data_IF_489776185117
#
_entry.id   IF_489776185117
#
_cell.length_a   1.000
_cell.length_b   1.000
_cell.length_c   1.000
_cell.angle_alpha   90.00
_cell.angle_beta   90.00
_cell.angle_gamma   90.00
#
_symmetry.space_group_name_H-M   'P 1'
#
loop_
_entity.id
_entity.type
_entity.pdbx_description
1 polymer ?
#
# COMPACT_ATOMS: atom_id res chain seq x y z
N UNK A 1 -13.06 -5.94 15.95
CA UNK A 1 -13.83 -6.90 15.92
C UNK A 1 -14.44 -6.62 14.58
N UNK A 2 -15.08 -5.63 14.02
CA UNK A 2 -15.73 -5.50 12.81
C UNK A 2 -14.75 -5.91 11.68
N UNK A 3 -13.18 -4.98 11.72
CA UNK A 3 -12.15 -5.04 10.66
C UNK A 3 -12.01 -7.24 10.45
N UNK A 4 -12.22 -7.26 11.60
CA UNK A 4 -11.64 -8.85 11.95
C UNK A 4 -12.54 -10.09 11.68
N UNK A 5 -13.16 -10.03 11.81
CA UNK A 5 -14.65 -10.95 11.86
C UNK A 5 -15.27 -10.94 10.03
N UNK A 6 -16.35 -8.99 10.26
CA UNK A 6 -17.01 -8.64 9.65
C UNK A 6 -16.00 -8.86 8.29
N UNK A 7 -14.72 -7.76 8.04
CA UNK A 7 -14.71 -7.31 6.47
C UNK A 7 -13.65 -8.62 6.41
N UNK A 8 -12.67 -8.89 7.20
CA UNK A 8 -11.24 -9.99 6.97
C UNK A 8 -12.28 -11.36 6.57
N UNK A 9 -13.11 -12.25 7.61
CA UNK A 9 -13.70 -13.09 7.50
C UNK A 9 -14.86 -13.39 6.63
N UNK A 10 -15.03 -11.91 6.75
CA UNK A 10 -16.92 -11.96 6.29
C UNK A 10 -17.47 -12.71 6.35
N UNK A 11 -17.75 -12.51 7.66
CA UNK A 11 -18.83 -12.63 8.49
C UNK A 11 -19.22 -12.17 9.14
N UNK A 12 -20.93 -12.08 9.12
CA UNK A 12 -22.05 -10.89 9.72
C UNK A 12 -21.47 -11.07 11.13
N UNK A 13 -21.42 -10.15 11.90
CA UNK A 13 -21.22 -10.30 13.80
C UNK A 13 -22.41 -9.10 13.96
N UNK A 14 -23.09 -9.38 14.94
CA UNK A 14 -23.69 -8.69 16.04
C UNK A 14 -22.98 -8.37 17.21
N UNK A 15 -22.51 -7.31 18.00
CA UNK A 15 -22.20 -7.61 19.36
C UNK A 15 -23.17 -7.15 20.06
N UNK A 16 -22.72 -7.86 21.67
CA UNK A 16 -23.41 -7.49 22.79
C UNK A 16 -22.56 -7.08 24.06
N UNK A 17 -22.99 -6.30 24.90
CA UNK A 17 -22.59 -6.56 26.56
C UNK A 17 -23.63 -7.17 27.14
N UNK A 18 -24.54 -7.61 26.89
CA UNK A 18 -25.49 -8.39 27.87
C UNK A 18 -25.43 -10.18 27.63
N UNK A 19 -24.92 -10.32 28.76
CA UNK A 19 -24.73 -11.66 28.95
C UNK A 19 -25.64 -12.46 29.02
N UNK A 20 -27.13 -12.08 29.03
CA UNK A 20 -28.72 -12.79 28.88
C UNK A 20 -28.89 -13.02 27.12
N UNK A 21 -28.72 -11.96 27.01
CA UNK A 21 -28.87 -12.07 25.19
C UNK A 21 -27.72 -12.68 24.11
N UNK A 22 -26.24 -12.95 24.94
CA UNK A 22 -25.59 -13.51 24.31
C UNK A 22 -25.78 -15.20 24.63
N UNK A 23 -26.16 -15.58 25.81
CA UNK A 23 -26.40 -16.78 25.59
C UNK A 23 -27.80 -17.65 25.14
N UNK A 24 -28.75 -16.55 24.98
CA UNK A 24 -30.05 -16.85 24.21
C UNK A 24 -30.03 -16.79 22.63
N UNK A 25 -28.53 -15.97 22.41
CA UNK A 25 -28.25 -16.17 20.67
C UNK A 25 -27.85 -17.64 20.35
N UNK A 26 -28.52 -17.72 19.09
CA UNK A 26 -28.19 -18.92 18.55
C UNK A 26 -27.14 -19.05 17.41
N UNK A 27 -26.83 -20.06 17.23
CA UNK A 27 -25.12 -19.76 16.17
C UNK A 27 -24.01 -19.61 17.00
N UNK A 28 -23.35 -19.58 16.03
CA UNK A 28 -21.82 -18.87 16.85
C UNK A 28 -21.79 -18.04 17.23
N UNK A 29 -20.97 -18.11 18.82
CA UNK A 29 -20.80 -17.29 19.76
C UNK A 29 -19.02 -17.42 19.89
N UNK A 30 -18.88 -16.03 19.83
CA UNK A 30 -17.28 -15.82 20.59
C UNK A 30 -17.78 -14.83 21.96
N UNK A 31 -16.99 -15.10 23.04
CA UNK A 31 -16.53 -14.17 23.94
C UNK A 31 -15.58 -13.62 23.87
N UNK A 32 -15.40 -12.60 24.34
CA UNK A 32 -14.19 -11.75 24.55
C UNK A 32 -14.34 -10.74 26.17
N UNK A 33 -13.24 -11.15 26.79
CA UNK A 33 -13.18 -11.22 28.11
C UNK A 33 -12.28 -11.57 28.80
N UNK A 34 -12.25 -11.48 30.53
CA UNK A 34 -11.03 -11.97 31.17
C UNK A 34 -11.51 -13.22 31.19
N UNK A 35 -13.04 -13.97 31.48
CA UNK A 35 -12.83 -15.25 31.58
C UNK A 35 -14.03 -16.24 30.37
N UNK A 36 -14.11 -17.29 30.00
CA UNK A 36 -14.35 -18.25 29.20
C UNK A 36 -15.71 -18.15 29.52
N UNK A 37 -17.01 -18.49 28.19
CA UNK A 37 -18.46 -18.41 28.28
C UNK A 37 -18.62 -19.75 27.98
N UNK A 38 -19.41 -20.52 29.00
CA UNK A 38 -20.08 -21.49 28.33
C UNK A 38 -20.53 -21.85 26.85
N UNK A 39 -20.36 -22.43 25.66
CA UNK A 39 -20.61 -23.12 24.32
C UNK A 39 -20.29 -21.90 23.47
N UNK A 40 -19.14 -21.13 24.10
CA UNK A 40 -18.50 -19.94 22.89
C UNK A 40 -17.17 -20.16 23.07
N UNK A 41 -16.14 -19.78 21.79
CA UNK A 41 -15.25 -19.71 21.53
C UNK A 41 -15.07 -18.58 22.03
N UNK A 42 -13.79 -18.37 23.17
CA UNK A 42 -13.19 -17.26 24.22
C UNK A 42 -11.74 -16.89 23.64
N UNK A 43 -11.94 -15.64 23.30
CA UNK A 43 -10.56 -14.90 22.81
C UNK A 43 -10.22 -14.01 24.52
N UNK A 44 -8.96 -14.39 24.68
CA UNK A 44 -8.89 -13.63 26.37
C UNK A 44 -8.40 -12.03 26.16
N UNK A 45 -9.41 -11.19 26.90
CA UNK A 45 -8.94 -10.27 27.52
C UNK A 45 -7.89 -9.30 28.59
N UNK A 46 -7.00 -8.83 27.60
CA UNK A 46 -5.59 -8.21 28.20
C UNK A 46 -5.50 -7.13 28.76
N UNK A 47 -7.06 -6.37 28.79
CA UNK A 47 -6.81 -4.85 28.85
C UNK A 47 -6.32 -4.00 28.32
N UNK A 48 -5.29 -4.29 27.36
CA UNK A 48 -4.17 -3.35 26.46
C UNK A 48 -5.77 -2.46 25.06
N UNK A 49 -6.45 -2.69 25.45
CA UNK A 49 -7.59 -2.00 24.40
C UNK A 49 -8.15 -0.39 25.26
N UNK A 50 -8.21 -0.71 26.09
CA UNK A 50 -8.74 0.27 27.38
C UNK A 50 -7.55 1.25 28.11
N UNK A 51 -6.38 0.55 28.02
CA UNK A 51 -5.03 1.99 27.66
C UNK A 51 -3.98 1.03 27.18
N UNK A 52 -3.56 1.54 26.11
CA UNK A 52 -2.48 1.61 24.73
C UNK A 52 -1.34 1.97 25.25
N UNK A 53 -0.31 0.54 25.42
CA UNK A 53 1.04 0.23 26.05
C UNK A 53 1.44 1.99 25.66
N UNK A 54 2.25 2.51 26.22
CA UNK A 54 3.08 3.35 26.58
C UNK A 54 4.56 2.75 25.63
N UNK A 55 4.78 1.82 25.82
CA UNK A 55 5.93 1.19 25.34
C UNK A 55 5.43 0.34 24.33
N UNK A 56 6.72 -0.38 23.53
CA UNK A 56 6.43 -1.96 22.65
C UNK A 56 6.72 -2.83 23.59
N UNK A 57 4.44 -3.91 23.32
CA UNK A 57 4.50 -4.95 24.38
C UNK A 57 5.51 -5.92 23.61
N UNK A 58 5.92 -6.86 24.95
CA UNK A 58 6.63 -8.19 24.42
C UNK A 58 5.72 -8.90 23.59
N UNK A 59 6.40 -9.26 22.68
CA UNK A 59 6.36 -10.56 21.53
C UNK A 59 6.34 -11.97 22.04
N UNK A 60 5.21 -13.03 22.26
CA UNK A 60 5.45 -14.40 22.94
C UNK A 60 5.20 -14.95 21.50
N UNK A 61 5.66 -16.30 22.01
CA UNK A 61 5.13 -17.08 21.21
C UNK A 61 3.69 -17.63 21.60
N UNK A 62 3.02 -18.04 20.53
CA UNK A 62 1.48 -18.74 21.17
C UNK A 62 0.96 -19.73 19.78
N UNK A 63 1.02 -20.87 20.00
CA UNK A 63 0.63 -21.51 19.16
C UNK A 63 1.57 -21.80 17.81
N UNK A 64 2.85 -21.25 18.18
CA UNK A 64 4.02 -21.62 17.18
C UNK A 64 4.06 -19.94 16.40
N UNK A 65 2.69 -19.52 16.31
CA UNK A 65 2.88 -17.91 15.96
C UNK A 65 3.01 -16.76 16.73
N UNK A 66 4.24 -15.14 16.68
CA UNK A 66 4.34 -14.82 17.46
C UNK A 66 2.93 -14.01 17.65
N UNK A 67 2.81 -13.04 18.80
CA UNK A 67 1.78 -12.79 19.44
C UNK A 67 2.46 -11.89 20.88
N UNK A 68 1.42 -10.75 20.57
CA UNK A 68 1.33 -9.28 21.19
C UNK A 68 0.13 -9.90 22.40
N UNK A 69 0.71 -9.12 23.58
CA UNK A 69 -0.77 -9.19 24.87
C UNK A 69 -1.10 -10.52 25.06
N UNK A 70 -0.28 -11.23 25.60
CA UNK A 70 -0.14 -12.93 25.81
C UNK A 70 -0.94 -12.94 27.27
N UNK A 71 -2.29 -13.80 27.38
CA UNK A 71 -2.93 -13.99 28.57
C UNK A 71 -2.85 -15.37 28.96
N UNK A 72 -1.92 -16.03 29.54
CA UNK A 72 -1.46 -17.72 29.86
C UNK A 72 -1.11 -18.14 28.92
N UNK A 73 -1.87 -18.88 27.65
CA UNK A 73 -1.75 -19.99 27.05
C UNK A 73 -2.11 -19.24 25.54
N UNK A 74 -2.66 -18.25 25.89
CA UNK A 74 -3.23 -17.76 25.06
C UNK A 74 -3.15 -16.01 24.37
N UNK A 75 -3.63 -15.51 23.71
CA UNK A 75 -3.27 -13.59 23.34
C UNK A 75 -4.26 -13.23 23.02
N UNK A 76 -4.56 -11.92 23.73
CA UNK A 76 -5.62 -10.66 23.34
C UNK A 76 -5.47 -10.37 21.74
N UNK A 77 -6.66 -11.45 20.92
CA UNK A 77 -5.57 -11.14 19.07
C UNK A 77 -6.60 -9.58 18.92
N UNK A 78 -7.22 -9.16 19.29
CA UNK A 78 -8.01 -7.77 19.39
C UNK A 78 -7.24 -6.89 19.84
N UNK A 79 -6.17 -6.72 20.68
CA UNK A 79 -5.96 -6.10 20.94
C UNK A 79 -4.63 -5.75 20.42
N UNK A 80 -3.96 -7.11 19.85
CA UNK A 80 -2.73 -6.96 19.17
C UNK A 80 -3.02 -6.89 17.35
N UNK A 81 -4.20 -7.45 16.82
CA UNK A 81 -4.67 -6.55 15.66
C UNK A 81 -5.13 -5.15 15.87
N UNK A 82 -5.54 -4.31 17.08
CA UNK A 82 -5.91 -3.10 16.98
C UNK A 82 -4.45 -2.29 16.87
N UNK A 83 -2.99 -2.58 17.95
CA UNK A 83 -2.28 -2.35 18.19
C UNK A 83 -1.42 -1.60 17.08
N UNK A 84 -1.69 -2.92 16.08
CA UNK A 84 -0.47 -3.25 14.73
C UNK A 84 -1.22 -2.26 13.63
N UNK A 85 -2.32 -2.55 13.47
CA UNK A 85 -3.60 -1.60 12.35
C UNK A 85 -3.64 -0.29 12.49
N UNK A 86 -4.03 0.80 14.04
CA UNK A 86 -3.97 1.72 14.25
C UNK A 86 -2.74 2.23 14.46
N UNK A 87 -1.52 1.59 14.22
CA UNK A 87 -0.36 2.15 14.15
C UNK A 87 0.38 2.63 15.49
N UNK A 88 -0.33 2.12 16.01
CA UNK A 88 0.50 2.64 17.85
C UNK A 88 1.54 3.08 17.96
N UNK A 89 2.74 2.09 17.22
CA UNK A 89 4.11 2.24 17.45
C UNK A 89 4.57 3.66 16.89
N UNK A 90 4.11 3.73 15.08
CA UNK A 90 4.38 4.68 14.88
C UNK A 90 3.73 6.16 15.09
N UNK A 91 2.79 6.54 15.71
CA UNK A 91 2.34 7.50 16.60
C UNK A 91 3.07 8.08 17.45
N UNK A 92 4.26 7.12 18.36
CA UNK A 92 4.69 7.56 19.12
C UNK A 92 6.24 7.90 18.81
N UNK A 93 6.47 7.52 18.08
CA UNK A 93 7.89 7.68 17.21
C UNK A 93 7.86 8.52 16.65
N UNK A 94 9.37 9.01 16.92
CA UNK A 94 9.49 10.69 16.72
C UNK A 94 11.24 10.86 15.59
N UNK A 95 11.74 9.36 15.27
CA UNK A 95 12.96 8.97 14.58
C UNK A 95 12.60 9.12 13.32
N UNK A 96 13.07 9.94 12.61
CA UNK A 96 13.26 11.14 11.00
C UNK A 96 14.70 10.65 10.17
N UNK A 97 14.11 9.79 9.32
CA UNK A 97 15.12 9.94 7.99
C UNK A 97 15.51 11.00 7.01
N UNK A 98 16.48 11.41 5.99
CA UNK A 98 16.78 12.22 5.21
C UNK A 98 15.24 12.71 4.91
N UNK A 99 14.09 11.82 4.45
CA UNK A 99 13.39 12.39 3.75
C UNK A 99 11.84 12.47 4.28
N UNK A 100 12.40 12.74 6.16
CA UNK A 100 11.40 12.88 7.47
C UNK A 100 9.98 11.79 7.48
N UNK A 101 10.07 10.54 6.78
CA UNK A 101 9.61 9.18 6.99
C UNK A 101 10.30 8.18 8.20
N UNK A 102 9.58 7.77 9.06
CA UNK A 102 10.15 6.85 9.96
C UNK A 102 11.38 5.83 9.50
N UNK A 103 12.16 5.79 10.12
CA UNK A 103 13.37 5.09 9.33
C UNK A 103 12.62 3.50 9.66
N UNK A 104 12.80 2.42 8.78
CA UNK A 104 12.67 1.45 8.81
C UNK A 104 12.83 0.46 10.23
N UNK A 105 14.65 0.37 10.31
CA UNK A 105 14.62 -0.07 11.70
C UNK A 105 14.03 0.59 12.98
N UNK A 106 12.78 1.86 13.28
CA UNK A 106 12.77 2.47 14.10
C UNK A 106 11.17 2.00 14.55
N UNK A 107 10.36 1.28 13.77
CA UNK A 107 9.21 0.24 13.39
C UNK A 107 9.43 -0.87 14.56
N UNK A 108 8.34 -0.74 15.26
CA UNK A 108 8.39 -2.15 16.27
C UNK A 108 7.92 -3.27 15.38
N UNK A 109 7.08 -3.16 14.54
CA UNK A 109 7.18 -4.45 13.31
C UNK A 109 8.33 -4.60 12.44
N UNK A 110 9.29 -3.85 12.87
CA UNK A 110 10.47 -4.74 11.84
C UNK A 110 11.22 -4.61 12.81
N UNK A 111 11.33 -4.47 14.38
CA UNK A 111 12.37 -4.67 15.79
C UNK A 111 11.96 -6.48 16.03
N UNK A 112 10.42 -6.59 15.83
CA UNK A 112 9.98 -7.69 16.19
C UNK A 112 9.73 -8.76 15.51
N UNK A 113 10.28 -8.45 14.09
CA UNK A 113 10.08 -9.62 12.96
C UNK A 113 8.50 -10.05 12.49
N UNK A 114 7.85 -8.99 13.05
CA UNK A 114 6.69 -8.67 12.72
C UNK A 114 6.35 -7.82 11.45
N UNK A 115 7.21 -7.25 10.48
CA UNK A 115 7.27 -6.69 9.40
C UNK A 115 7.17 -8.28 8.17
N UNK A 116 7.85 -9.40 8.68
CA UNK A 116 8.22 -10.41 7.37
C UNK A 116 6.82 -11.29 6.44
N UNK A 117 5.88 -11.02 7.87
CA UNK A 117 4.77 -12.06 7.41
C UNK A 117 3.51 -11.16 7.83
N UNK A 118 2.12 -11.42 7.07
CA UNK A 118 0.72 -10.83 7.25
C UNK A 118 0.36 -11.62 8.54
N UNK A 119 1.17 -11.36 9.12
CA UNK A 119 0.77 -12.32 10.88
C UNK A 119 -0.79 -11.61 11.98
N UNK A 120 -1.53 -10.45 11.54
CA UNK A 120 -3.00 -10.26 11.45
C UNK A 120 -3.32 -11.05 10.70
N UNK A 121 -3.58 -11.38 9.68
CA UNK A 121 -4.16 -12.08 8.26
C UNK A 121 -4.26 -13.52 9.29
N UNK A 122 -3.07 -13.94 9.35
CA UNK A 122 -2.68 -15.38 10.01
C UNK A 122 -3.64 -15.70 11.46
N UNK A 123 -3.50 -14.62 12.23
CA UNK A 123 -4.06 -14.84 13.65
C UNK A 123 -5.91 -15.02 13.25
N UNK A 124 -6.05 -13.76 12.60
CA UNK A 124 -7.70 -14.11 11.77
C UNK A 124 -7.93 -15.38 11.51
N UNK A 125 -7.49 -15.37 10.72
CA UNK A 125 -7.54 -17.14 9.69
C UNK A 125 -7.54 -18.43 10.75
N UNK A 126 -6.74 -18.12 11.60
CA UNK A 126 -6.71 -19.09 12.57
C UNK A 126 -8.07 -19.13 13.58
N UNK A 127 -8.40 -17.77 13.73
CA UNK A 127 -9.59 -17.64 14.68
C UNK A 127 -10.84 -18.24 13.96
N UNK A 128 -11.08 -18.04 12.62
CA UNK A 128 -12.29 -18.50 11.60
C UNK A 128 -11.94 -19.65 11.31
N UNK A 129 -10.91 -20.89 11.36
CA UNK A 129 -10.70 -21.86 11.31
C UNK A 129 -11.24 -22.70 12.50
N UNK A 130 -10.83 -21.71 13.37
CA UNK A 130 -11.41 -22.20 15.39
C UNK A 130 -12.88 -22.25 15.53
N UNK A 131 -13.78 -21.13 14.52
CA UNK A 131 -14.90 -20.84 14.86
C UNK A 131 -15.80 -21.96 13.71
N UNK A 132 -14.94 -22.45 12.46
CA UNK A 132 -15.63 -23.14 11.77
C UNK A 132 -15.36 -24.81 12.09
N UNK A 133 -14.57 -24.94 13.32
CA UNK A 133 -14.54 -26.63 13.51
C UNK A 133 -15.75 -27.10 14.58
N UNK A 134 -16.50 -25.97 15.13
CA UNK A 134 -17.53 -25.42 16.38
C UNK A 134 -19.06 -25.27 15.25
N UNK A 135 -18.62 -24.52 13.91
CA UNK A 135 -19.65 -24.58 13.29
C UNK A 135 -19.26 -24.27 11.60
N UNK A 136 -19.18 -25.91 11.21
CA UNK A 136 -18.50 -26.03 9.66
C UNK A 136 -19.27 -25.03 8.48
N UNK A 137 -20.70 -25.18 8.75
CA UNK A 137 -21.02 -23.76 7.90
C UNK A 137 -20.83 -22.68 7.52
N UNK A 138 -19.92 -22.46 8.67
CA UNK A 138 -19.13 -20.93 8.45
C UNK A 138 -18.02 -21.05 7.40
N UNK A 139 -18.01 -19.86 6.08
CA UNK A 139 -17.13 -19.98 5.16
C UNK A 139 -16.21 -18.37 5.34
N UNK A 140 -14.80 -18.62 5.39
CA UNK A 140 -14.75 -16.94 5.45
C UNK A 140 -14.95 -16.88 3.50
N UNK A 141 -15.07 -15.74 3.46
CA UNK A 141 -14.97 -15.43 1.72
C UNK A 141 -13.63 -14.27 1.38
N UNK A 142 -12.91 -14.68 2.17
CA UNK A 142 -11.61 -14.36 1.71
C UNK A 142 -11.11 -15.06 0.65
N UNK A 143 -10.30 -13.78 -0.40
CA UNK A 143 -9.62 -14.77 -1.59
C UNK A 143 -8.66 -13.72 -2.22
N UNK A 144 -7.68 -14.80 -2.34
CA UNK A 144 -6.49 -13.66 -3.01
C UNK A 144 -6.94 -13.08 -3.84
N UNK A 145 -6.22 -11.83 -4.09
CA UNK A 145 -6.34 -10.32 -4.91
C UNK A 145 -5.28 -10.20 -5.40
N UNK A 146 -4.70 -9.79 -7.11
CA UNK A 146 -3.59 -8.84 -6.99
C UNK A 146 -3.81 -7.88 -7.22
N UNK A 147 -3.48 -6.48 -7.06
CA UNK A 147 -3.61 -5.35 -7.13
C UNK A 147 -2.08 -4.48 -7.32
N UNK A 148 -2.11 -4.25 -8.86
CA UNK A 148 -0.95 -3.92 -9.11
C UNK A 148 -1.06 -2.23 -9.19
N UNK A 149 0.07 -1.58 -8.81
CA UNK A 149 0.21 0.15 -8.69
C UNK A 149 1.12 -0.05 -9.51
N UNK A 150 1.09 1.78 -9.88
CA UNK A 150 2.19 2.33 -10.90
C UNK A 150 2.20 3.86 -10.13
N UNK A 151 3.64 3.80 -9.67
CA UNK A 151 3.89 5.47 -9.04
C UNK A 151 4.72 6.14 -10.38
N UNK A 152 4.17 6.76 -11.05
CA UNK A 152 4.11 7.96 -12.25
C UNK A 152 5.23 8.94 -12.23
N UNK A 153 6.42 9.14 -11.51
CA UNK A 153 6.76 10.03 -11.11
C UNK A 153 7.42 11.27 -12.00
N UNK A 154 7.00 10.80 -12.85
CA UNK A 154 8.18 11.72 -14.37
C UNK A 154 6.84 11.94 -15.34
N UNK A 155 5.81 11.16 -15.56
CA UNK A 155 4.92 10.59 -16.33
C UNK A 155 5.42 10.98 -18.30
N UNK A 156 6.33 11.43 -18.67
CA UNK A 156 7.12 11.26 -19.58
C UNK A 156 8.69 12.02 -19.60
N UNK A 157 9.52 11.03 -19.98
CA UNK A 157 10.63 10.91 -20.07
C UNK A 157 11.81 12.34 -20.98
N UNK A 158 10.36 12.84 -21.89
CA UNK A 158 11.01 13.78 -23.23
C UNK A 158 10.07 14.93 -23.30
N UNK A 159 9.31 14.17 -23.66
CA UNK A 159 7.45 14.92 -24.58
C UNK A 159 7.43 16.00 -22.87
N UNK A 160 6.51 17.11 -23.40
CA UNK A 160 6.35 18.23 -21.99
C UNK A 160 7.49 18.76 -21.56
N UNK A 161 8.66 18.35 -21.60
CA UNK A 161 9.61 19.12 -20.88
C UNK A 161 9.88 20.47 -20.85
N UNK A 162 10.42 21.13 -20.54
CA UNK A 162 11.05 22.79 -20.44
C UNK A 162 12.11 22.77 -21.73
N UNK A 163 12.24 23.69 -22.54
CA UNK A 163 12.90 23.73 -23.68
C UNK A 163 14.50 23.76 -23.25
N UNK A 164 14.13 24.45 -21.69
CA UNK A 164 15.64 24.88 -20.95
C UNK A 164 16.30 23.57 -20.74
N UNK A 165 15.47 22.78 -19.99
CA UNK A 165 15.95 21.54 -19.54
C UNK A 165 16.32 20.97 -20.64
N UNK A 166 15.74 20.47 -21.42
CA UNK A 166 16.06 20.20 -23.08
C UNK A 166 17.10 20.48 -23.24
N UNK A 167 17.57 21.29 -23.61
CA UNK A 167 18.62 21.86 -24.18
C UNK A 167 19.81 21.77 -23.30
N UNK A 168 20.05 22.40 -21.91
CA UNK A 168 20.96 21.46 -20.83
C UNK A 168 21.11 19.97 -20.73
N UNK A 169 20.59 19.44 -21.26
CA UNK A 169 20.65 18.20 -20.68
C UNK A 169 20.99 17.42 -22.09
N UNK A 170 20.60 17.84 -23.52
CA UNK A 170 21.84 17.82 -24.57
C UNK A 170 23.07 18.22 -24.54
N UNK A 171 23.59 19.23 -24.29
CA UNK A 171 24.81 19.49 -23.82
C UNK A 171 25.55 18.12 -22.93
N UNK A 172 24.49 18.00 -21.58
CA UNK A 172 25.16 17.33 -21.12
C UNK A 172 25.54 15.95 -21.92
N UNK A 173 24.48 15.36 -22.89
CA UNK A 173 24.64 14.28 -23.49
C UNK A 173 25.56 14.37 -24.16
N UNK A 174 26.20 14.93 -25.11
CA UNK A 174 27.26 15.40 -25.80
C UNK A 174 28.49 15.79 -25.24
N UNK A 175 28.57 16.03 -24.10
CA UNK A 175 29.92 16.19 -23.01
C UNK A 175 29.95 14.68 -22.60
N UNK A 176 29.06 14.25 -22.33
CA UNK A 176 29.02 12.60 -21.72
C UNK A 176 29.69 11.61 -23.36
N UNK A 177 29.73 12.03 -24.64
CA UNK A 177 29.93 11.07 -25.86
C UNK A 177 28.33 10.26 -25.83
N UNK A 178 27.33 10.78 -25.51
CA UNK A 178 26.09 10.29 -25.93
C UNK A 178 25.00 10.81 -26.79
N UNK A 179 25.44 11.07 -28.03
CA UNK A 179 25.08 11.87 -28.82
C UNK A 179 23.19 10.62 -29.78
N UNK A 180 23.25 9.59 -29.46
CA UNK A 180 21.93 8.51 -30.02
C UNK A 180 21.16 8.99 -28.53
N UNK A 181 21.71 9.57 -27.32
CA UNK A 181 20.30 9.94 -26.18
C UNK A 181 19.95 11.51 -26.27
N UNK A 182 21.32 12.18 -27.58
CA UNK A 182 20.73 13.62 -27.68
C UNK A 182 19.36 13.32 -28.94
N UNK A 183 19.91 12.74 -29.85
CA UNK A 183 18.77 12.71 -31.36
C UNK A 183 17.38 11.61 -30.70
N UNK A 184 16.91 10.97 -29.75
CA UNK A 184 16.51 10.23 -29.22
C UNK A 184 15.24 11.53 -28.31
N UNK A 185 16.21 12.09 -27.84
CA UNK A 185 15.21 13.07 -27.20
C UNK A 185 14.56 14.27 -28.00
N UNK A 186 15.23 14.59 -29.43
CA UNK A 186 14.81 15.45 -29.91
C UNK A 186 13.66 14.91 -31.34
N UNK A 187 14.19 13.50 -31.30
CA UNK A 187 13.00 12.67 -32.49
C UNK A 187 11.37 12.77 -31.20
N UNK A 188 11.86 12.61 -30.00
CA UNK A 188 10.40 12.10 -29.11
C UNK A 188 9.54 13.35 -28.91
N UNK A 189 10.35 14.64 -29.31
CA UNK A 189 9.75 15.64 -28.88
C UNK A 189 9.04 16.54 -30.07
N UNK A 190 9.90 16.02 -30.96
CA UNK A 190 9.20 16.61 -32.43
C UNK A 190 7.76 15.48 -32.68
N UNK A 191 7.72 14.38 -32.09
CA UNK A 191 6.48 13.82 -32.20
C UNK A 191 6.97 12.56 -33.29
N UNK A 192 7.91 12.43 -34.05
CA UNK A 192 8.67 11.45 -34.86
C UNK A 192 8.70 9.92 -33.68
N UNK A 193 8.88 9.86 -32.50
CA UNK A 193 9.13 8.61 -31.83
C UNK A 193 8.27 9.14 -30.74
N UNK A 194 7.92 7.79 -30.06
CA UNK A 194 6.93 7.81 -28.92
C UNK A 194 7.92 7.72 -27.83
N UNK A 195 7.17 8.53 -26.56
CA UNK A 195 7.98 8.41 -25.27
C UNK A 195 8.32 7.56 -24.80
N UNK A 196 9.02 6.75 -24.04
CA UNK A 196 9.52 5.73 -24.11
C UNK A 196 8.54 5.38 -22.45
N UNK A 197 8.39 6.69 -21.56
CA UNK A 197 7.95 6.01 -20.39
C UNK A 197 6.31 5.59 -20.75
N UNK A 198 5.85 6.10 -22.03
CA UNK A 198 4.30 5.45 -21.73
C UNK A 198 4.35 4.01 -22.42
N UNK A 199 5.02 3.31 -22.81
CA UNK A 199 5.59 1.68 -22.97
C UNK A 199 5.29 1.56 -21.86
N UNK A 200 5.71 1.64 -20.74
CA UNK A 200 5.38 1.03 -19.37
C UNK A 200 3.97 0.80 -18.98
N UNK A 201 3.43 2.08 -19.39
CA UNK A 201 1.43 2.29 -19.21
C UNK A 201 1.12 0.58 -20.45
N UNK A 202 1.79 1.31 -21.29
CA UNK A 202 0.95 0.11 -22.61
C UNK A 202 0.92 -1.41 -21.46
N UNK A 203 2.07 -1.54 -21.26
CA UNK A 203 2.54 -3.15 -20.31
C UNK A 203 1.77 -2.99 -19.26
N UNK A 204 1.11 -2.21 -18.45
CA UNK A 204 -0.02 -2.23 -17.58
C UNK A 204 -1.21 -2.37 -17.90
N UNK A 205 -1.41 -1.58 -18.99
CA UNK A 205 -2.74 -1.72 -19.66
C UNK A 205 -2.97 -3.29 -20.02
N UNK A 206 -1.91 -3.89 -20.84
CA UNK A 206 -2.15 -5.34 -21.86
C UNK A 206 -2.36 -6.36 -20.02
N UNK A 207 -2.18 -5.97 -19.19
CA UNK A 207 -2.21 -6.93 -18.22
C UNK A 207 -3.41 -6.75 -17.13
N UNK A 208 -4.20 -5.89 -16.91
CA UNK A 208 -5.29 -5.22 -16.28
C UNK A 208 -6.28 -6.26 -16.38
N UNK A 209 -6.68 -7.13 -17.28
CA UNK A 209 -7.30 -8.41 -17.14
C UNK A 209 -6.80 -9.09 -16.23
N UNK A 210 -5.37 -9.50 -16.34
CA UNK A 210 -4.86 -10.75 -15.33
C UNK A 210 -4.62 -10.40 -13.74
N UNK A 211 -5.15 -8.84 -13.22
CA UNK A 211 -5.09 -8.64 -11.93
C UNK A 211 -6.50 -8.46 -11.29
N UNK A 212 -6.69 -8.45 -10.50
CA UNK A 212 -7.81 -8.17 -9.79
C UNK A 212 -8.12 -6.38 -9.62
N UNK A 213 -7.31 -5.35 -9.94
CA UNK A 213 -6.88 -3.75 -10.04
C UNK A 213 -5.72 -3.71 -10.49
N UNK A 214 -5.63 -2.36 -11.27
CA UNK A 214 -4.75 -1.70 -11.48
C UNK A 214 -4.92 -0.02 -11.56
N UNK A 215 -4.39 0.54 -10.96
CA UNK A 215 -3.78 1.65 -10.38
C UNK A 215 -2.78 2.37 -10.94
N UNK A 216 -3.24 3.70 -11.40
CA UNK A 216 -1.82 4.48 -11.33
C UNK A 216 -1.75 5.36 -10.96
N UNK A 217 -0.55 6.28 -9.78
CA UNK A 217 -0.74 7.46 -9.06
C UNK A 217 0.20 8.65 -10.12
N UNK A 218 -0.67 9.27 -10.60
CA UNK A 218 0.04 10.52 -10.85
C UNK A 218 0.35 11.53 -10.23
N UNK A 219 1.93 11.88 -10.21
CA UNK A 219 2.63 12.80 -9.80
C UNK A 219 1.98 14.07 -10.85
N UNK A 220 1.36 15.36 -10.54
CA UNK A 220 1.20 16.39 -11.16
C UNK A 220 1.53 17.72 -11.20
N UNK A 221 2.66 17.55 -10.46
CA UNK A 221 3.91 18.25 -10.18
C UNK A 221 5.23 18.17 -10.41
N UNK A 222 5.91 19.40 -10.89
CA UNK A 222 7.22 19.30 -11.44
C UNK A 222 8.44 20.26 -11.05
N UNK A 223 7.77 21.29 -10.03
CA UNK A 223 8.04 22.28 -10.06
C UNK A 223 9.36 22.52 -8.70
N UNK A 224 9.54 21.19 -8.05
CA UNK A 224 10.50 20.93 -6.50
C UNK A 224 11.73 20.12 -7.08
N UNK A 225 12.35 19.82 -6.30
CA UNK A 225 13.98 19.59 -6.20
C UNK A 225 13.53 17.88 -6.20
N UNK A 226 12.69 16.94 -5.45
CA UNK A 226 12.25 16.25 -5.24
C UNK A 226 11.19 15.99 -6.62
N UNK A 227 10.35 16.64 -6.72
CA UNK A 227 9.30 16.65 -7.90
C UNK A 227 9.64 17.06 -8.86
N UNK A 228 9.61 15.99 -10.32
CA UNK A 228 10.09 16.09 -11.10
C UNK A 228 8.69 15.23 -12.43
N UNK A 229 7.54 15.53 -12.50
CA UNK A 229 6.75 15.52 -13.79
C UNK A 229 6.72 16.15 -14.80
N UNK A 230 6.41 15.99 -15.75
CA UNK A 230 5.20 16.75 -17.20
C UNK A 230 4.72 17.18 -16.27
N UNK A 231 3.88 18.33 -16.12
CA UNK A 231 2.48 19.12 -15.87
C UNK A 231 1.42 18.73 -16.39
N UNK A 232 0.22 18.44 -16.17
CA UNK A 232 -0.98 18.02 -17.24
C UNK A 232 -0.85 18.72 -18.17
N UNK A 233 -0.68 20.37 -18.45
CA UNK A 233 -0.76 21.21 -19.27
C UNK A 233 0.05 20.71 -20.88
N UNK A 234 0.67 19.87 -20.52
CA UNK A 234 2.00 19.67 -21.44
C UNK A 234 1.81 18.17 -21.74
N UNK A 235 0.71 17.34 -21.74
CA UNK A 235 0.50 16.15 -21.51
C UNK A 235 0.22 16.08 -23.02
N UNK A 236 1.15 15.11 -23.62
CA UNK A 236 0.86 14.56 -25.55
C UNK A 236 -0.53 13.98 -25.15
N UNK A 237 -1.65 13.69 -26.40
CA UNK A 237 -2.55 13.21 -26.61
C UNK A 237 -3.26 11.62 -26.34
N UNK A 238 -2.15 10.75 -26.58
CA UNK A 238 -1.33 10.15 -26.26
C UNK A 238 -0.96 9.18 -25.14
N UNK A 239 -0.83 10.12 -24.00
CA UNK A 239 -1.35 9.75 -22.63
C UNK A 239 -2.70 9.82 -22.18
N UNK A 240 -3.70 10.36 -22.54
CA UNK A 240 -4.73 10.43 -22.45
C UNK A 240 -6.02 9.47 -22.54
N UNK A 241 -5.50 8.31 -22.85
CA UNK A 241 -5.79 7.28 -23.57
C UNK A 241 -5.74 6.13 -22.47
N UNK A 242 -4.65 6.51 -21.62
CA UNK A 242 -5.01 5.54 -20.24
C UNK A 242 -5.59 6.32 -19.28
N UNK A 243 -6.36 7.53 -19.45
CA UNK A 243 -6.85 8.30 -17.85
C UNK A 243 -7.82 7.76 -18.49
N UNK A 244 -8.87 7.57 -19.20
CA UNK A 244 -10.25 7.05 -19.74
C UNK A 244 -10.55 5.64 -18.73
N UNK A 245 -11.62 6.15 -18.52
CA UNK A 245 -12.67 5.19 -17.36
C UNK A 245 -12.62 3.61 -17.73
N UNK A 246 -12.97 3.30 -19.60
CA UNK A 246 -12.76 2.17 -20.25
C UNK A 246 -11.56 1.50 -20.26
N UNK A 247 -10.48 1.97 -19.71
CA UNK A 247 -9.62 0.86 -19.73
C UNK A 247 -9.45 -0.22 -18.62
N UNK A 248 -10.24 -0.18 -17.71
CA UNK A 248 -10.27 -0.96 -16.17
C UNK A 248 -9.15 -0.10 -15.47
N UNK A 249 -8.06 0.83 -15.75
CA UNK A 249 -7.05 1.52 -15.02
C UNK A 249 -7.54 2.49 -14.18
N UNK A 250 -8.06 2.48 -12.99
CA UNK A 250 -7.94 3.55 -11.66
C UNK A 250 -6.92 4.56 -11.95
N UNK A 251 -7.24 6.12 -11.64
CA UNK A 251 -6.55 7.13 -11.53
C UNK A 251 -6.32 7.50 -9.97
N UNK A 252 -4.82 8.13 -9.66
CA UNK A 252 -4.84 8.33 -8.25
C UNK A 252 -3.91 9.24 -8.26
N UNK A 253 -4.30 10.01 -7.47
CA UNK A 253 -3.65 11.29 -6.84
C UNK A 253 -1.80 10.76 -6.34
N UNK A 254 -0.56 10.97 -7.11
CA UNK A 254 0.26 10.95 -6.19
C UNK A 254 0.91 12.18 -5.64
N UNK A 255 0.03 12.64 -4.11
CA UNK A 255 0.56 13.78 -3.74
C UNK A 255 2.09 14.50 -3.91
N UNK A 256 2.39 15.34 -4.02
CA UNK A 256 3.72 16.00 -4.42
C UNK A 256 4.71 16.26 -2.87
N UNK A 257 5.76 15.80 -3.02
CA UNK A 257 7.11 15.58 -2.08
C UNK A 257 6.46 16.57 -0.60
N UNK A 258 6.40 18.00 -1.12
CA UNK A 258 5.87 19.12 -0.27
C UNK A 258 4.38 19.24 0.96
N UNK A 259 3.78 18.19 0.05
CA UNK A 259 2.03 17.82 0.11
C UNK A 259 2.05 17.32 1.84
N UNK A 260 3.09 16.97 2.30
CA UNK A 260 3.00 16.29 3.77
C UNK A 260 3.31 17.67 5.20
N UNK A 261 3.64 18.59 4.31
CA UNK A 261 4.25 19.34 5.45
C UNK A 261 3.35 21.03 5.02
N UNK A 262 3.10 21.04 4.00
CA UNK A 262 2.34 21.84 3.19
C UNK A 262 0.66 21.58 2.56
N UNK A 263 -0.42 22.19 3.62
CA UNK A 263 -1.96 21.68 3.54
C UNK A 263 -2.34 22.48 2.06
N UNK A 264 -1.81 23.61 1.68
CA UNK A 264 -2.27 24.47 0.58
C UNK A 264 -2.18 23.82 -0.38
N UNK A 265 -0.60 23.44 -0.85
CA UNK A 265 -0.21 22.73 -1.96
C UNK A 265 -1.12 21.52 -2.40
N UNK A 266 -1.61 20.63 -1.32
CA UNK A 266 -2.69 19.37 -1.26
C UNK A 266 -3.87 19.74 -1.73
N UNK A 267 -4.57 20.86 -1.20
CA UNK A 267 -5.25 21.79 -1.94
C UNK A 267 -5.51 22.21 -3.29
N UNK A 268 -4.45 22.64 -3.66
CA UNK A 268 -4.10 22.76 -4.89
C UNK A 268 -4.15 21.91 -5.86
N UNK A 269 -3.94 20.66 -5.48
CA UNK A 269 -3.25 19.51 -6.29
C UNK A 269 -4.44 18.84 -6.45
N UNK A 270 -5.03 18.35 -5.33
CA UNK A 270 -7.00 18.02 -5.49
C UNK A 270 -7.77 18.58 -6.33
N UNK A 271 -7.37 19.90 -6.48
CA UNK A 271 -8.33 20.87 -7.84
C UNK A 271 -8.00 20.30 -8.85
N UNK A 272 -6.44 20.33 -8.92
CA UNK A 272 -5.95 20.16 -9.96
C UNK A 272 -6.66 18.80 -10.60
N UNK A 273 -6.24 17.59 -10.11
CA UNK A 273 -7.14 16.51 -9.96
C UNK A 273 -8.24 16.18 -10.69
N UNK A 274 -9.06 16.72 -9.74
CA UNK A 274 -10.24 16.59 -9.75
C UNK A 274 -10.96 17.25 -10.90
N UNK A 275 -10.14 18.71 -11.48
CA UNK A 275 -10.48 19.49 -12.85
C UNK A 275 -10.03 18.68 -14.35
N UNK A 276 -8.85 17.88 -14.28
CA UNK A 276 -8.45 17.24 -15.35
C UNK A 276 -8.66 15.73 -15.37
N UNK A 277 -8.75 15.05 -13.84
CA UNK A 277 -8.99 13.34 -14.25
C UNK A 277 -10.30 13.21 -13.95
N UNK A 278 -11.11 13.94 -13.48
CA UNK A 278 -12.38 13.61 -12.78
C UNK A 278 -12.63 12.15 -12.61
N UNK A 279 -12.19 11.72 -11.42
CA UNK A 279 -11.92 10.67 -10.61
C UNK A 279 -13.23 10.25 -10.43
N UNK A 280 -13.67 8.99 -9.81
CA UNK A 280 -14.90 8.37 -9.95
C UNK A 280 -14.65 8.07 -8.19
N UNK A 281 -13.26 8.16 -7.62
CA UNK A 281 -13.05 8.22 -6.16
C UNK A 281 -11.90 8.68 -6.00
N UNK A 282 -11.41 9.69 -4.94
CA UNK A 282 -10.03 9.92 -4.08
C UNK A 282 -9.35 9.22 -3.74
N UNK A 283 -8.09 8.67 -4.61
CA UNK A 283 -7.71 7.76 -4.06
C UNK A 283 -5.55 8.18 -4.11
N UNK A 284 -5.19 8.04 -3.03
CA UNK A 284 -4.07 8.79 -2.57
C UNK A 284 -2.85 7.80 -2.69
N UNK A 285 -1.53 8.16 -3.42
CA UNK A 285 -0.15 7.73 -2.59
C UNK A 285 1.11 8.58 -2.36
N UNK A 286 1.78 8.91 -1.03
CA UNK A 286 2.35 10.03 -1.10
C UNK A 286 3.44 9.77 -1.73
N UNK A 287 4.43 10.49 -2.48
CA UNK A 287 5.40 10.65 -3.19
C UNK A 287 6.48 10.44 -2.14
N UNK A 288 7.52 9.40 -2.41
CA UNK A 288 8.70 8.74 -1.66
C UNK A 288 8.12 8.65 -0.19
N UNK A 289 6.73 7.43 -0.28
CA UNK A 289 5.87 7.16 0.62
C UNK A 289 5.80 8.05 1.77
N UNK A 290 6.23 9.37 1.87
CA UNK A 290 6.27 10.08 3.09
C UNK A 290 4.89 11.00 3.71
N UNK A 291 4.18 10.62 4.62
CA UNK A 291 3.05 11.20 5.13
C UNK A 291 3.79 11.32 6.92
N UNK A 292 2.81 12.02 7.41
CA UNK A 292 3.34 12.24 8.78
C UNK A 292 1.69 12.04 9.68
N UNK A 293 1.59 10.77 10.56
CA UNK A 293 0.74 10.70 11.27
C UNK A 293 0.71 11.62 12.41
N UNK A 294 -0.95 12.29 12.50
CA UNK A 294 -1.90 11.68 12.11
C UNK A 294 -2.16 13.09 11.12
N UNK A 295 -1.68 13.92 10.98
CA UNK A 295 -2.14 14.78 9.80
C UNK A 295 -1.96 14.80 8.66
N UNK A 296 -1.09 14.22 8.50
CA UNK A 296 -1.25 13.29 6.19
C UNK A 296 -2.89 13.13 6.36
N UNK A 297 -3.02 12.47 6.93
CA UNK A 297 -4.47 11.22 7.14
C UNK A 297 -5.23 11.95 7.47
N UNK A 298 -5.55 12.96 8.57
CA UNK A 298 -6.52 14.01 8.78
C UNK A 298 -6.90 14.56 7.49
N UNK A 299 -5.71 15.37 6.79
CA UNK A 299 -5.74 15.97 5.65
C UNK A 299 -6.59 15.14 4.41
N UNK A 300 -5.87 13.79 3.60
CA UNK A 300 -6.21 13.18 3.00
C UNK A 300 -7.86 13.06 3.64
N UNK A 301 -8.12 12.43 4.23
CA UNK A 301 -9.73 12.31 5.13
C UNK A 301 -10.81 13.51 4.76
N UNK A 302 -10.20 14.77 5.59
CA UNK A 302 -10.69 15.83 5.59
C UNK A 302 -11.37 16.69 3.70
N UNK A 303 -10.30 16.00 2.69
CA UNK A 303 -10.28 16.27 1.70
C UNK A 303 -11.04 15.33 0.79
N UNK A 304 -11.72 14.24 1.44
CA UNK A 304 -12.77 13.41 0.65
C UNK A 304 -11.77 12.15 -0.05
N UNK A 305 -10.61 11.44 0.52
CA UNK A 305 -9.84 10.49 0.09
C UNK A 305 -11.07 9.45 0.53
N UNK A 306 -10.62 8.45 -0.31
CA UNK A 306 -11.85 6.61 0.40
C UNK A 306 -10.20 6.11 0.38
N UNK A 307 -9.33 6.21 0.11
CA UNK A 307 -7.98 5.36 0.02
C UNK A 307 -6.48 5.89 0.20
N UNK A 308 -5.48 5.74 0.77
CA UNK A 308 -4.14 5.35 0.92
C UNK A 308 -3.70 4.77 1.11
N UNK A 309 -2.30 4.44 -0.01
CA UNK A 309 -2.06 3.12 -0.59
C UNK A 309 -0.49 3.48 -0.59
N UNK A 310 0.06 3.88 0.52
CA UNK A 310 1.45 4.27 1.19
C UNK A 310 1.81 3.74 2.14
N UNK A 311 0.97 2.74 2.77
CA UNK A 311 1.44 1.98 3.77
C UNK A 311 2.01 1.05 3.56
N UNK A 312 3.32 0.96 3.38
CA UNK A 312 4.61 0.33 3.27
C UNK A 312 5.78 0.56 3.58
N UNK A 313 7.25 -0.14 3.06
CA UNK A 313 8.64 -0.04 3.28
C UNK A 313 9.07 0.39 2.05
N UNK A 314 9.60 1.68 1.69
CA UNK A 314 10.70 2.18 0.84
C UNK A 314 12.03 1.63 0.62
N UNK A 315 12.56 0.80 1.50
CA UNK A 315 13.60 -0.01 1.50
C UNK A 315 14.10 -1.16 2.11
N UNK A 316 12.69 -1.83 1.62
CA UNK A 316 12.82 -3.59 1.90
C UNK A 316 11.34 -3.98 1.15
N UNK A 317 11.09 -5.29 1.24
CA UNK A 317 9.60 -6.18 1.09
C UNK A 317 9.39 -6.17 2.45
N UNK A 318 8.07 -6.38 2.53
CA UNK A 318 7.27 -6.68 4.31
C UNK A 318 5.83 -6.11 4.05
N UNK A 319 5.63 -5.99 5.35
CA UNK A 319 4.45 -6.05 5.78
C UNK A 319 4.01 -4.92 6.73
N UNK A 320 4.41 -3.62 6.63
CA UNK A 320 4.55 -2.83 7.75
C UNK A 320 3.43 -2.95 8.67
N UNK A 321 2.08 -2.90 8.45
CA UNK A 321 1.34 -3.24 9.75
C UNK A 321 1.06 -4.85 10.17
N UNK A 322 1.97 -5.20 9.74
CA UNK A 322 2.01 -7.04 9.99
C UNK A 322 0.16 -7.34 9.13
N UNK A 323 -0.12 -6.64 8.18
CA UNK A 323 -1.21 -7.20 7.28
C UNK A 323 -1.48 -6.70 5.79
N UNK A 324 -1.82 -7.49 5.49
CA UNK A 324 -1.79 -7.24 3.57
C UNK A 324 -3.91 -7.00 3.03
N UNK A 325 -4.46 -7.26 4.31
CA UNK A 325 -5.55 -6.65 3.83
C UNK A 325 -6.02 -5.41 4.33
N UNK A 326 -6.44 -4.10 3.43
CA UNK A 326 -7.02 -2.76 3.63
C UNK A 326 -7.58 -2.91 4.34
N UNK A 327 -7.78 -2.00 5.84
CA UNK A 327 -8.81 -1.90 6.61
C UNK A 327 -8.50 -0.22 7.01
N UNK A 328 -9.48 0.14 7.58
CA UNK A 328 -9.82 1.18 7.86
C UNK A 328 -8.92 2.08 8.90
N UNK A 329 -8.66 3.39 8.28
CA UNK A 329 -7.73 4.15 9.57
C UNK A 329 -8.44 4.45 10.78
N UNK A 330 -7.90 4.05 12.13
CA UNK A 330 -8.42 4.31 13.32
C UNK A 330 -7.29 5.72 13.98
N UNK A 331 -8.08 6.68 14.04
CA UNK A 331 -7.09 7.96 14.57
C UNK A 331 -7.46 7.83 16.18
N UNK A 332 -6.10 7.33 16.68
CA UNK A 332 -5.64 6.97 18.21
C UNK A 332 -5.88 8.04 19.25
N UNK A 333 -5.43 9.29 18.77
CA UNK A 333 -5.49 10.73 19.42
C UNK A 333 -6.91 11.13 19.41
N UNK A 334 -8.04 10.63 18.97
CA UNK A 334 -9.30 11.35 18.38
C UNK A 334 -10.45 9.62 19.03
N UNK A 335 -9.70 8.91 19.21
CA UNK A 335 -10.40 7.75 19.78
C UNK A 335 -11.59 7.65 18.90
N UNK A 336 -11.68 7.48 17.36
CA UNK A 336 -12.64 7.24 16.49
C UNK A 336 -11.92 6.40 15.20
N UNK A 337 -13.13 6.14 14.45
CA UNK A 337 -12.96 5.57 13.54
C UNK A 337 -12.71 6.27 12.25
N UNK A 338 -12.41 6.36 11.03
CA UNK A 338 -12.36 6.61 9.92
C UNK A 338 -12.84 6.23 8.63
N UNK A 339 -13.54 7.11 8.04
CA UNK A 339 -14.10 6.44 6.66
C UNK A 339 -12.73 5.65 5.65
N UNK A 340 -11.34 6.42 5.77
CA UNK A 340 -10.63 6.41 4.84
C UNK A 340 -9.24 5.09 4.94
N UNK A 341 -9.40 4.57 4.00
CA UNK A 341 -9.26 3.02 3.92
C UNK A 341 -7.34 2.87 3.72
N UNK A 342 -6.88 2.24 4.74
CA UNK A 342 -5.31 2.38 4.57
C UNK A 342 -5.39 0.89 3.67
N UNK A 343 -4.42 1.14 2.29
CA UNK A 343 -4.53 -0.35 1.45
C UNK A 343 -2.47 -0.17 1.50
N UNK A 344 -2.25 -1.25 2.62
CA UNK A 344 -0.92 -2.05 3.04
C UNK A 344 -0.11 -2.70 1.21
N UNK A 345 0.82 -2.29 0.84
CA UNK A 345 1.37 -2.79 0.14
C UNK A 345 3.07 -3.17 0.33
N UNK A 346 3.31 -4.71 -0.31
CA UNK A 346 4.32 -5.99 -0.07
C UNK A 346 5.65 -5.59 -0.24
N UNK A 347 5.97 -4.87 -1.78
CA UNK A 347 7.11 -5.00 -2.46
C UNK A 347 6.87 -3.84 -3.59
N UNK A 348 7.74 -3.00 -3.29
CA UNK A 348 8.37 -2.05 -4.62
C UNK A 348 9.71 -2.27 -5.23
N UNK A 349 9.31 -1.95 -6.92
CA UNK A 349 10.45 -2.18 -7.38
C UNK A 349 12.15 -1.45 -7.03
N UNK A 350 11.63 -0.17 -6.76
CA UNK A 350 12.64 0.78 -6.06
C UNK A 350 13.17 0.55 -5.06
N UNK A 351 12.50 0.04 -4.10
CA UNK A 351 13.38 -0.81 -2.98
C UNK A 351 13.95 -1.74 -3.51
N UNK A 352 13.77 -3.03 -3.87
CA UNK A 352 14.80 -4.11 -4.38
C UNK A 352 15.72 -3.92 -5.48
N UNK A 353 15.48 -2.80 -6.24
CA UNK A 353 16.80 -2.37 -6.38
C UNK A 353 17.49 -1.65 -6.51
N UNK A 354 16.77 -0.46 -5.89
CA UNK A 354 17.84 0.96 -5.75
C UNK A 354 18.28 0.58 -3.98
N UNK A 355 17.94 -0.19 -3.45
CA UNK A 355 17.99 -0.61 -1.63
C UNK A 355 18.52 -1.91 -1.31
N UNK A 356 17.67 -2.66 -1.83
CA UNK A 356 18.43 -4.17 -1.60
C UNK A 356 19.33 -4.62 -2.88
N UNK A 357 19.80 -3.77 -4.15
CA UNK A 357 20.65 -4.15 -5.07
C UNK A 357 20.24 -5.82 -5.56
N UNK A 358 18.89 -6.18 -5.47
CA UNK A 358 18.62 -6.83 -7.05
C UNK A 358 18.63 -6.76 -7.98
N UNK A 359 19.11 -8.03 -8.58
CA UNK A 359 18.95 -7.99 -10.37
C UNK A 359 17.32 -8.12 -10.61
N UNK A 360 17.44 -8.60 -11.94
CA UNK A 360 15.96 -9.01 -12.18
C UNK A 360 15.35 -10.04 -11.68
N UNK A 361 16.57 -11.09 -11.75
CA UNK A 361 16.09 -12.51 -11.34
C UNK A 361 15.49 -12.81 -9.88
N UNK A 362 16.74 -11.75 -8.74
CA UNK A 362 16.63 -11.58 -7.16
C UNK A 362 15.27 -11.05 -6.84
N UNK A 363 14.75 -9.90 -7.73
CA UNK A 363 13.74 -8.59 -7.64
C UNK A 363 12.49 -9.79 -7.91
N UNK A 364 12.54 -10.57 -8.98
CA UNK A 364 11.30 -11.96 -9.29
C UNK A 364 10.95 -12.66 -8.66
N UNK A 365 11.92 -13.38 -7.82
CA UNK A 365 12.23 -14.43 -6.79
C UNK A 365 11.61 -13.62 -5.25
N UNK A 366 11.73 -12.26 -5.37
CA UNK A 366 11.26 -11.83 -3.97
C UNK A 366 9.68 -11.12 -3.81
N UNK A 367 9.37 -10.80 -5.09
CA UNK A 367 8.41 -9.81 -5.00
C UNK A 367 7.31 -11.41 -5.33
N UNK A 368 7.55 -12.63 -5.97
CA UNK A 368 7.02 -14.02 -5.71
C UNK A 368 6.77 -14.13 -4.72
N UNK A 369 7.96 -14.59 -3.69
CA UNK A 369 7.85 -15.00 -2.57
C UNK A 369 6.70 -13.80 -1.23
N UNK A 370 6.59 -12.40 -1.87
CA UNK A 370 5.51 -11.87 -1.22
C UNK A 370 3.90 -12.37 -1.40
N UNK A 371 4.04 -12.32 -3.03
CA UNK A 371 2.65 -12.94 -3.34
C UNK A 371 2.26 -13.85 -2.47
N UNK A 372 3.51 -15.37 -2.52
CA UNK A 372 2.89 -16.76 -2.13
C UNK A 372 2.65 -16.19 -0.40
N UNK A 373 3.44 -15.65 0.23
CA UNK A 373 2.76 -15.13 1.44
C UNK A 373 1.22 -14.78 1.64
N UNK A 374 0.97 -13.90 1.08
CA UNK A 374 -0.45 -13.31 1.08
C UNK A 374 -1.28 -13.94 0.08
N UNK A 375 -1.00 -15.08 -0.57
CA UNK A 375 -1.71 -15.82 -0.99
C UNK A 375 -2.13 -16.90 0.19
N UNK A 376 -1.25 -17.59 1.11
CA UNK A 376 -1.34 -18.53 1.99
C UNK A 376 -2.56 -18.22 2.93
N UNK A 377 -2.83 -16.59 2.66
CA UNK A 377 -3.50 -15.91 3.94
C UNK A 377 -4.96 -15.53 2.85
N UNK A 378 -5.15 -15.70 1.78
CA UNK A 378 -6.11 -15.54 0.74
C UNK A 378 -6.40 -13.97 0.82
N UNK A 379 -5.00 -12.88 0.62
CA UNK A 379 -5.56 -11.38 1.07
C UNK A 379 -4.76 -10.82 -0.49
N UNK A 380 -4.55 -9.56 -0.07
CA UNK A 380 -4.54 -8.68 -1.46
C UNK A 380 -2.90 -8.46 -1.30
N UNK A 381 -2.43 -8.96 -2.37
CA UNK A 381 -1.10 -8.54 -2.66
C UNK A 381 -0.99 -7.31 -3.37
N UNK A 382 -0.36 -6.16 -3.07
CA UNK A 382 -0.20 -5.16 -3.71
C UNK A 382 1.16 -4.95 -4.10
N UNK A 383 1.50 -5.04 -5.62
CA UNK A 383 2.72 -4.69 -5.81
C UNK A 383 3.20 -3.41 -6.64
N UNK A 384 4.03 -2.50 -6.10
CA UNK A 384 3.95 -1.27 -6.66
C UNK A 384 5.38 -1.34 -7.74
N UNK A 385 5.30 -0.52 -8.55
CA UNK A 385 6.23 -0.44 -9.99
C UNK A 385 6.12 1.44 -10.38
N UNK A 386 7.78 1.31 -11.17
CA UNK A 386 7.39 3.44 -11.40
C UNK A 386 7.48 2.82 -13.03
N UNK A 387 6.99 4.08 -13.17
CA UNK A 387 6.97 4.11 -15.11
C UNK A 387 8.54 3.93 -15.84
N UNK A 388 9.60 4.10 -14.64
CA UNK A 388 10.74 4.45 -15.33
C UNK A 388 10.77 3.28 -15.63
N UNK A 389 11.13 1.91 -14.66
CA UNK A 389 11.40 0.66 -14.79
C UNK A 389 10.66 -0.31 -15.72
N UNK A 390 9.22 -0.15 -15.70
CA UNK A 390 8.37 -0.68 -16.72
C UNK A 390 8.58 0.14 -17.90
N UNK A 391 9.07 0.99 -18.18
CA UNK A 391 9.69 1.48 -19.64
C UNK A 391 10.17 0.77 -20.07
N UNK A 392 11.12 -0.40 -20.03
CA UNK A 392 11.91 -1.05 -20.78
C UNK A 392 13.44 -0.04 -21.34
N UNK A 393 13.37 1.24 -20.72
CA UNK A 393 14.15 2.08 -21.39
C UNK A 393 15.51 1.91 -20.97
N UNK A 394 16.68 2.07 -21.80
CA UNK A 394 17.71 1.53 -21.75
C UNK A 394 18.52 0.65 -20.77
N UNK A 395 18.82 1.16 -19.59
CA UNK A 395 19.51 0.03 -18.30
C UNK A 395 18.31 -0.28 -17.63
N UNK A 396 17.01 0.25 -18.47
CA UNK A 396 15.91 -0.73 -17.53
C UNK A 396 15.61 -1.80 -18.46
N UNK A 397 16.31 -2.69 -19.77
CA UNK A 397 15.23 -3.38 -20.94
C UNK A 397 15.14 -4.55 -20.36
N UNK A 398 15.35 -5.19 -18.86
CA UNK A 398 15.04 -6.09 -18.66
C UNK A 398 13.78 -6.35 -17.45
N UNK A 399 13.37 -4.97 -17.23
CA UNK A 399 12.41 -5.11 -16.07
C UNK A 399 11.07 -5.29 -16.38
N UNK A 400 10.86 -4.97 -17.61
CA UNK A 400 9.15 -4.96 -18.64
C UNK A 400 9.09 -6.91 -18.10
N UNK A 401 9.78 -7.90 -18.12
CA UNK A 401 9.56 -9.24 -18.36
C UNK A 401 9.77 -9.40 -16.44
N UNK A 402 10.12 -8.80 -15.73
CA UNK A 402 9.68 -9.29 -14.20
C UNK A 402 8.50 -8.23 -13.83
N UNK A 403 7.96 -7.53 -14.60
CA UNK A 403 6.34 -7.22 -13.92
C UNK A 403 5.67 -8.25 -14.84
N UNK A 404 5.71 -9.08 -16.16
CA UNK A 404 5.09 -10.38 -16.61
C UNK A 404 5.38 -11.17 -15.72
N UNK A 405 5.98 -11.72 -15.03
CA UNK A 405 6.41 -12.80 -14.98
C UNK A 405 5.76 -12.86 -12.92
N UNK A 406 6.27 -11.45 -12.19
CA UNK A 406 4.81 -11.18 -10.96
C UNK A 406 3.58 -11.29 -11.48
N UNK A 407 3.00 -10.00 -12.38
CA UNK A 407 1.85 -10.70 -12.84
C UNK A 407 1.04 -12.19 -13.15
N UNK A 408 2.19 -12.98 -13.59
CA UNK A 408 1.49 -14.37 -14.38
C UNK A 408 1.50 -15.16 -12.78
N UNK A 409 2.48 -14.93 -12.16
CA UNK A 409 3.03 -15.77 -10.74
C UNK A 409 1.59 -15.20 -10.08
N UNK A 410 0.94 -13.82 -10.10
CA UNK A 410 0.03 -13.46 -8.77
C UNK A 410 -1.08 -13.30 -9.49
N UNK A 411 -1.47 -14.06 -10.70
CA UNK A 411 -2.73 -13.91 -11.15
C UNK A 411 -4.04 -14.57 -10.12
N UNK A 412 -5.10 -13.89 -9.75
CA UNK A 412 -5.95 -13.84 -8.64
C UNK A 412 -6.61 -15.35 -8.99
#
# INVERSE_FOLDING_TARGET
>A
MEHTIGRMLGMPLRITSDATAFREAAGPRLSYGSSPMAGALHVPWSGALHQLPAQDPPVALVDGMPALFPVGHAFDLFAAAFFLLALVDEHRCQARDAHDRIPTEALFTVRSGLADAPWVDRWVLALGERLQRSHPTLRSARAFRHVVTVDVDNVLRYAGRPWTRALGATAKDLLHLRPGAALERWMVRSGLLRDPFLRGLDLVERHVADTSGAILFLLLRGDGPHDHAVEPDRWPAGLHRFLRHDTGLRIGLHPSYATSTDPGRLETEVSIYERRLQPRTLISRQHFLRWRLPDTLRRLAAAGFAEEHSLGFADRPGFRAATCTPFPWYDVERDQPTPLMLWPFAAMDSALIERCGLDPAGATAAMRAMSDEVRAVQGTFVSVWHDRYLSGHREFARWPSVFEEVVKHARP
#
